data_IF_533910393358
#
_entry.id   IF_533910393358
#
_cell.length_a   1.000
_cell.length_b   1.000
_cell.length_c   1.000
_cell.angle_alpha   90.00
_cell.angle_beta   90.00
_cell.angle_gamma   90.00
#
_symmetry.space_group_name_H-M   'P 1'
#
loop_
_entity.id
_entity.type
_entity.pdbx_description
1 polymer ?
#
# COMPACT_ATOMS: atom_id res chain seq x y z
N UNK A 1 13.25 19.34 -16.87
CA UNK A 1 11.52 19.85 -16.29
C UNK A 1 10.86 19.40 -17.49
N UNK A 2 9.91 18.63 -17.19
CA UNK A 2 8.25 19.13 -16.62
C UNK A 2 7.96 18.10 -15.58
N UNK A 3 7.65 18.20 -14.39
CA UNK A 3 6.99 17.80 -13.41
C UNK A 3 4.89 17.98 -13.73
N UNK A 4 4.61 17.27 -14.72
CA UNK A 4 3.44 17.38 -14.86
C UNK A 4 2.74 16.50 -13.43
N UNK A 5 2.15 16.89 -12.67
CA UNK A 5 1.69 15.82 -11.20
C UNK A 5 0.13 16.59 -12.25
N UNK A 6 -0.25 15.02 -12.65
CA UNK A 6 -1.49 15.05 -12.71
C UNK A 6 -2.50 14.85 -11.84
N UNK A 7 -3.70 15.44 -11.17
CA UNK A 7 -4.50 15.00 -10.60
C UNK A 7 -4.81 13.35 -10.10
N UNK A 8 -4.78 13.68 -8.54
CA UNK A 8 -5.39 12.21 -7.79
C UNK A 8 -6.53 12.03 -8.26
N UNK A 9 -7.40 11.13 -8.88
CA UNK A 9 -8.61 11.07 -9.56
C UNK A 9 -9.16 10.38 -7.80
N UNK A 10 -9.65 11.29 -6.72
CA UNK A 10 -10.78 10.48 -6.08
C UNK A 10 -11.33 9.39 -6.39
N UNK A 11 -11.00 8.58 -6.21
CA UNK A 11 -12.01 6.94 -5.86
C UNK A 11 -12.28 7.38 -4.18
N UNK A 12 -13.64 7.23 -4.08
CA UNK A 12 -14.18 7.01 -2.82
C UNK A 12 -14.52 6.22 -2.80
N UNK A 13 -13.45 5.11 -2.67
CA UNK A 13 -13.63 3.43 -1.97
C UNK A 13 -13.90 3.82 -0.90
N UNK A 14 -14.73 3.73 0.00
CA UNK A 14 -15.37 3.64 1.78
C UNK A 14 -14.56 1.83 1.81
N UNK A 15 -13.01 2.02 2.29
CA UNK A 15 -12.24 1.37 2.91
C UNK A 15 -12.09 1.53 4.66
N UNK A 16 -12.86 1.81 5.30
CA UNK A 16 -12.76 2.36 6.21
C UNK A 16 -11.59 1.58 7.44
N UNK A 17 -11.52 0.16 7.45
CA UNK A 17 -10.05 -0.27 7.58
C UNK A 17 -9.50 -1.54 6.63
N UNK A 18 -8.41 -1.23 5.49
CA UNK A 18 -8.23 -2.78 5.44
C UNK A 18 -6.49 -2.33 4.35
N UNK A 19 -6.32 -3.44 3.09
CA UNK A 19 -5.30 -3.38 2.69
C UNK A 19 -5.03 -2.35 1.41
N UNK A 20 -5.91 -1.82 1.10
CA UNK A 20 -5.98 -0.49 0.25
C UNK A 20 -6.04 0.44 0.21
N UNK A 21 -6.34 1.09 1.80
CA UNK A 21 -6.39 2.25 2.48
C UNK A 21 -4.59 2.54 3.12
N UNK A 22 -4.35 1.18 3.19
CA UNK A 22 -3.01 1.24 3.47
C UNK A 22 -1.82 1.72 2.10
N UNK A 23 -2.18 0.78 1.14
CA UNK A 23 -1.46 1.40 -0.16
C UNK A 23 -2.17 2.54 -0.23
N UNK A 24 -3.07 3.24 -0.04
CA UNK A 24 -2.99 4.65 -0.66
C UNK A 24 -2.72 5.27 0.33
N UNK A 25 -2.30 5.30 1.61
CA UNK A 25 -1.79 5.61 2.39
C UNK A 25 0.35 5.94 1.93
N UNK A 26 0.49 4.93 1.62
CA UNK A 26 1.81 4.62 1.17
C UNK A 26 1.95 5.64 0.01
N UNK A 27 1.14 5.59 -1.14
CA UNK A 27 1.14 6.03 -2.12
C UNK A 27 1.05 7.44 -2.16
N UNK A 28 0.40 7.92 -0.73
CA UNK A 28 0.28 9.38 -0.56
C UNK A 28 1.24 10.04 -0.34
N UNK A 29 1.73 9.18 0.92
CA UNK A 29 3.04 9.44 1.63
C UNK A 29 4.74 9.57 0.95
N UNK A 30 4.52 8.40 -0.28
CA UNK A 30 5.61 8.00 -0.75
C UNK A 30 5.98 9.18 -2.44
N UNK A 31 4.83 9.86 -2.63
CA UNK A 31 4.34 10.84 -4.15
C UNK A 31 4.69 9.95 -5.17
N UNK A 32 4.87 8.33 -4.92
CA UNK A 32 4.74 7.55 -6.28
C UNK A 32 3.65 7.08 -6.86
N UNK A 33 3.62 7.46 -8.09
CA UNK A 33 2.66 6.82 -8.93
C UNK A 33 1.99 5.11 -8.82
N UNK A 34 0.68 5.18 -9.01
CA UNK A 34 0.40 3.66 -8.94
C UNK A 34 1.37 2.43 -9.45
N UNK A 35 1.96 3.04 -10.74
CA UNK A 35 2.61 2.21 -11.85
C UNK A 35 3.85 2.13 -11.10
N UNK A 36 4.54 3.42 -10.50
CA UNK A 36 6.18 3.29 -9.83
C UNK A 36 5.53 2.56 -8.54
N UNK A 37 4.64 2.52 -7.52
CA UNK A 37 4.51 1.49 -6.64
C UNK A 37 4.65 -0.14 -7.15
N UNK A 38 4.06 -0.43 -8.22
CA UNK A 38 3.65 -1.50 -8.58
C UNK A 38 5.30 -1.58 -9.31
N UNK A 39 6.00 -1.26 -10.02
CA UNK A 39 7.43 -1.48 -10.06
C UNK A 39 8.14 -1.67 -8.86
N UNK A 40 7.80 -0.78 -8.08
CA UNK A 40 8.58 -1.17 -6.81
C UNK A 40 8.48 -1.99 -5.85
N UNK A 41 7.63 -2.77 -6.00
CA UNK A 41 6.93 -3.82 -4.99
C UNK A 41 7.39 -5.21 -6.15
N UNK A 42 7.68 -5.00 -7.27
CA UNK A 42 7.88 -5.87 -8.18
C UNK A 42 7.56 -6.85 -8.63
N UNK A 43 5.65 -5.95 -8.94
CA UNK A 43 4.36 -6.66 -9.47
C UNK A 43 3.75 -5.79 -10.44
N UNK A 44 2.45 -5.99 -11.33
CA UNK A 44 2.18 -5.74 -12.00
C UNK A 44 1.35 -4.69 -11.61
N UNK A 45 0.84 -3.38 -12.54
CA UNK A 45 -0.42 -2.50 -12.01
C UNK A 45 -1.62 -2.99 -12.43
N UNK A 46 -1.66 -4.05 -12.64
CA UNK A 46 -2.93 -4.56 -13.25
C UNK A 46 -3.19 -5.53 -11.35
N UNK A 47 -1.92 -5.91 -10.54
CA UNK A 47 -2.15 -6.62 -9.59
C UNK A 47 -2.60 -5.29 -8.30
N UNK A 48 -1.99 -4.28 -8.55
CA UNK A 48 -2.30 -2.87 -7.71
C UNK A 48 -3.72 -2.58 -7.85
N UNK A 49 -4.13 -2.96 -9.14
CA UNK A 49 -5.60 -2.08 -9.71
C UNK A 49 -6.13 -3.10 -8.87
N UNK A 50 -6.52 -4.38 -8.87
CA UNK A 50 -6.60 -5.32 -8.00
C UNK A 50 -7.25 -5.44 -6.54
N UNK A 51 -6.02 -5.42 -5.76
CA UNK A 51 -5.84 -4.85 -4.24
C UNK A 51 -6.49 -3.57 -4.03
N UNK A 52 -6.35 -2.35 -4.71
CA UNK A 52 -7.55 -1.15 -4.69
C UNK A 52 -9.01 -1.66 -4.71
N UNK A 53 -9.41 -2.56 -5.61
CA UNK A 53 -10.72 -3.01 -5.40
C UNK A 53 -11.17 -4.33 -4.59
N UNK A 54 -10.33 -4.44 -3.21
CA UNK A 54 -10.36 -5.47 -2.41
C UNK A 54 -9.95 -6.77 -2.59
N UNK A 55 -9.62 -7.14 -3.53
CA UNK A 55 -8.69 -8.44 -3.84
C UNK A 55 -7.35 -8.27 -2.54
N UNK A 56 -7.00 -9.56 -1.61
CA UNK A 56 -6.04 -9.29 -1.18
C UNK A 56 -4.57 -9.69 -1.60
N UNK A 57 -3.90 -9.27 -1.54
CA UNK A 57 -2.58 -10.05 -2.36
C UNK A 57 -2.11 -11.16 -1.32
N UNK A 58 -1.06 -11.74 -2.50
CA UNK A 58 -0.74 -13.27 -1.29
C UNK A 58 0.74 -12.55 -0.48
N UNK A 59 0.99 -13.73 0.46
CA UNK A 59 2.24 -13.27 1.15
C UNK A 59 3.70 -12.73 0.59
N UNK A 60 3.80 -12.77 -0.45
CA UNK A 60 5.00 -12.49 -1.19
C UNK A 60 4.67 -10.55 -1.56
N UNK A 61 3.21 -10.29 -1.67
CA UNK A 61 3.69 -9.15 -1.95
C UNK A 61 3.07 -8.45 -0.61
N UNK A 62 2.97 -9.00 0.29
CA UNK A 62 2.76 -8.38 1.72
C UNK A 62 4.75 -7.68 2.25
N UNK A 63 5.50 -8.92 1.88
CA UNK A 63 6.57 -9.18 2.39
C UNK A 63 7.44 -7.80 1.99
N UNK A 64 7.11 -7.67 0.53
CA UNK A 64 7.71 -6.64 -0.87
C UNK A 64 6.76 -5.08 -0.17
N UNK A 65 5.65 -4.68 0.06
CA UNK A 65 4.84 -4.02 0.62
C UNK A 65 5.77 -3.79 2.28
N UNK A 66 6.56 -4.50 3.18
CA UNK A 66 6.88 -4.31 4.35
C UNK A 66 8.07 -3.74 4.21
N UNK A 67 8.89 -3.86 3.03
CA UNK A 67 10.26 -3.65 2.84
C UNK A 67 10.25 -2.55 1.92
N UNK A 68 9.50 -2.19 0.81
CA UNK A 68 8.94 -1.11 0.54
C UNK A 68 8.96 0.19 1.86
N UNK A 69 7.98 -0.14 2.63
CA UNK A 69 7.22 0.94 4.01
C UNK A 69 9.04 1.04 4.53
N UNK A 70 9.43 0.14 4.90
CA UNK A 70 10.97 -0.17 5.99
C UNK A 70 11.91 0.88 4.92
N UNK A 71 11.98 0.80 3.82
CA UNK A 71 13.12 1.57 3.04
C UNK A 71 12.50 2.90 2.99
N UNK A 72 11.35 3.23 2.87
CA UNK A 72 10.91 5.01 2.56
C UNK A 72 10.60 5.19 4.43
N UNK A 73 10.65 4.90 5.18
CA UNK A 73 10.60 5.17 6.58
C UNK A 73 8.94 5.36 6.78
N UNK A 74 7.91 4.50 6.20
CA UNK A 74 6.70 4.50 6.06
C UNK A 74 6.16 3.15 6.85
N UNK A 75 6.98 2.75 7.34
CA UNK A 75 6.26 1.77 8.41
C UNK A 75 5.08 1.60 9.59
N UNK A 76 5.09 2.80 9.70
CA UNK A 76 3.86 3.63 10.83
C UNK A 76 2.21 3.81 10.07
N UNK A 77 2.68 3.77 8.78
CA UNK A 77 1.91 4.09 7.48
C UNK A 77 0.83 2.34 7.50
N UNK A 78 1.63 1.19 7.72
CA UNK A 78 1.22 -0.45 7.66
C UNK A 78 -0.04 -0.86 8.94
N UNK A 79 -1.07 -1.40 8.01
CA UNK A 79 -1.73 -1.87 9.39
C UNK A 79 -0.79 -2.98 10.24
N UNK A 80 -0.63 -2.10 11.38
CA UNK A 80 -0.27 -2.88 12.61
C UNK A 80 -1.02 -4.18 12.54
N UNK A 81 -0.69 -5.64 12.44
CA UNK A 81 -1.10 -6.61 12.84
C UNK A 81 -0.79 -6.29 13.99
N UNK A 82 -2.39 -6.35 15.13
CA UNK A 82 -2.48 -6.56 16.60
C UNK A 82 -1.91 -8.33 16.45
N UNK A 83 -0.42 -8.05 17.02
CA UNK A 83 -0.31 -9.19 17.49
C UNK A 83 -1.20 -9.44 18.98
N UNK A 84 -2.17 -10.04 19.07
CA UNK A 84 -2.71 -10.47 20.10
C UNK A 84 -1.64 -10.73 21.07
N UNK A 85 -1.08 -10.45 21.94
CA UNK A 85 -0.03 -10.82 23.03
C UNK A 85 -0.72 -11.96 23.39
N UNK A 86 -0.41 -13.43 23.04
CA UNK A 86 -1.26 -14.18 24.29
C UNK A 86 -1.26 -14.40 25.30
N UNK A 87 -2.30 -14.17 25.82
CA UNK A 87 -2.32 -14.31 28.08
C UNK A 87 -1.67 -14.73 28.14
N UNK A 88 -0.42 -13.87 29.31
CA UNK A 88 0.61 -14.53 30.26
C UNK A 88 -0.46 -15.24 31.58
N UNK A 89 -0.06 -16.26 31.10
CA UNK A 89 -0.70 -17.56 32.04
C UNK A 89 0.30 -17.87 32.89
#
# INVERSE_FOLDING_TARGET
MPRRRARPRRVTYAHPTGFAHCLLRIQDASGLTWTELARELGTSPLNVWRWRRGVYPNARHLLALQDLARRMDLEHLLPQARVRRPPQV
#
